data_IF_631836909257
#
_entry.id   IF_631836909257
#
_cell.length_a   1.000
_cell.length_b   1.000
_cell.length_c   1.000
_cell.angle_alpha   90.00
_cell.angle_beta   90.00
_cell.angle_gamma   90.00
#
_symmetry.space_group_name_H-M   'P 1'
#
loop_
_entity.id
_entity.type
_entity.pdbx_description
1 polymer ?
#
# COMPACT_ATOMS: atom_id res chain seq x y z
N UNK A 1 17.88 37.23 -2.70
CA UNK A 1 18.46 36.26 -3.96
C UNK A 1 17.79 35.12 -3.46
N UNK A 2 17.24 34.54 -4.03
CA UNK A 2 16.65 32.89 -3.97
C UNK A 2 17.12 31.64 -4.76
N UNK A 3 17.54 31.14 -4.28
CA UNK A 3 17.86 30.03 -4.84
C UNK A 3 16.82 28.98 -5.81
N UNK A 4 17.52 29.03 -6.70
CA UNK A 4 16.69 28.14 -7.66
C UNK A 4 15.94 26.65 -7.29
N UNK A 5 15.38 26.05 -6.82
CA UNK A 5 15.44 24.18 -6.90
C UNK A 5 16.02 23.84 -7.96
N UNK A 6 16.74 23.17 -8.23
CA UNK A 6 17.31 22.36 -9.65
C UNK A 6 15.86 21.48 -9.81
N UNK A 7 15.82 21.17 -10.76
CA UNK A 7 14.75 19.87 -11.09
C UNK A 7 15.22 19.19 -10.51
N UNK A 8 14.33 18.17 -9.80
CA UNK A 8 13.96 16.83 -9.67
C UNK A 8 13.29 16.26 -11.19
N UNK A 9 14.38 15.90 -12.15
CA UNK A 9 13.96 15.09 -13.03
C UNK A 9 13.20 13.72 -12.64
N UNK A 10 12.23 13.86 -13.03
CA UNK A 10 11.40 12.28 -13.09
C UNK A 10 12.66 11.23 -13.74
N UNK A 11 13.31 10.23 -13.35
CA UNK A 11 14.21 9.15 -13.84
C UNK A 11 13.01 8.49 -15.11
N UNK A 12 13.60 8.41 -16.24
CA UNK A 12 12.86 8.01 -17.25
C UNK A 12 12.80 6.43 -16.91
N UNK A 13 11.57 5.77 -17.59
CA UNK A 13 11.29 4.46 -17.62
C UNK A 13 12.45 3.69 -17.79
N UNK A 14 13.27 2.80 -17.10
CA UNK A 14 13.85 1.40 -17.63
C UNK A 14 13.86 1.20 -19.24
N UNK A 15 14.60 0.88 -19.85
CA UNK A 15 14.61 0.00 -21.14
C UNK A 15 14.29 -1.38 -21.38
N UNK A 16 13.87 -1.88 -22.28
CA UNK A 16 13.13 -3.14 -22.18
C UNK A 16 14.61 -4.36 -21.94
N UNK A 17 15.87 -3.75 -22.40
CA UNK A 17 16.73 -4.41 -22.24
C UNK A 17 17.14 -4.27 -20.50
N UNK A 18 17.36 -3.27 -19.76
CA UNK A 18 17.60 -2.85 -18.29
C UNK A 18 16.58 -3.67 -17.42
N UNK A 19 14.82 -3.48 -18.14
CA UNK A 19 13.90 -4.43 -17.61
C UNK A 19 13.70 -5.98 -17.58
N UNK A 20 14.45 -6.16 -18.62
CA UNK A 20 14.84 -7.77 -18.89
C UNK A 20 15.38 -8.66 -17.67
N UNK A 21 16.77 -7.41 -17.62
CA UNK A 21 17.89 -7.75 -16.63
C UNK A 21 17.35 -7.49 -15.08
N UNK A 22 16.56 -6.57 -14.71
CA UNK A 22 16.22 -6.34 -13.52
C UNK A 22 14.81 -7.72 -13.56
N UNK A 23 14.08 -8.14 -14.19
CA UNK A 23 13.53 -9.57 -14.26
C UNK A 23 14.24 -10.79 -14.45
N UNK A 24 15.51 -10.83 -14.70
CA UNK A 24 16.03 -11.98 -15.07
C UNK A 24 16.69 -12.14 -13.66
N UNK A 25 17.27 -10.66 -13.24
CA UNK A 25 18.22 -11.25 -12.33
C UNK A 25 17.35 -11.14 -10.61
N UNK A 26 15.98 -10.97 -10.96
CA UNK A 26 14.77 -11.17 -9.78
C UNK A 26 14.75 -13.04 -9.51
N UNK A 27 15.06 -13.35 -10.55
CA UNK A 27 14.68 -14.85 -11.00
C UNK A 27 15.46 -15.90 -10.97
N UNK A 28 16.55 -15.76 -11.10
CA UNK A 28 18.02 -16.27 -11.67
C UNK A 28 19.11 -16.43 -10.47
N UNK A 29 19.64 -15.28 -9.85
CA UNK A 29 20.51 -15.08 -8.80
C UNK A 29 19.65 -15.02 -7.24
N UNK A 30 20.10 -15.80 -5.91
CA UNK A 30 19.17 -15.62 -4.84
C UNK A 30 19.68 -13.90 -4.87
N UNK A 31 18.61 -13.04 -4.96
CA UNK A 31 18.85 -11.78 -4.57
C UNK A 31 18.13 -11.18 -3.05
N UNK A 32 17.42 -12.19 -2.53
CA UNK A 32 17.01 -12.30 -1.14
C UNK A 32 18.05 -12.01 0.01
N UNK A 33 18.95 -12.64 0.25
CA UNK A 33 20.18 -12.78 1.45
C UNK A 33 20.62 -11.41 1.00
N UNK A 34 20.97 -10.98 -0.05
CA UNK A 34 21.75 -9.88 -0.91
C UNK A 34 20.64 -8.17 -0.02
N UNK A 35 18.77 -8.51 -0.31
CA UNK A 35 18.39 -7.51 0.05
C UNK A 35 18.23 -7.48 1.37
N UNK A 36 17.80 -8.24 2.13
CA UNK A 36 18.19 -8.57 3.71
C UNK A 36 19.03 -7.92 4.52
N UNK A 37 19.87 -8.55 3.66
CA UNK A 37 21.70 -7.71 4.52
C UNK A 37 21.32 -6.17 4.41
N UNK A 38 21.12 -5.69 3.11
CA UNK A 38 21.50 -4.46 2.85
C UNK A 38 20.16 -3.54 3.27
N UNK A 39 18.84 -4.26 3.86
CA UNK A 39 17.94 -3.79 4.41
C UNK A 39 18.10 -3.13 6.16
N UNK A 40 18.53 -4.52 6.62
CA UNK A 40 18.84 -4.69 7.93
C UNK A 40 20.20 -3.68 8.56
N UNK A 41 20.92 -3.01 7.32
CA UNK A 41 22.33 -2.50 7.83
C UNK A 41 22.01 -0.97 7.27
N UNK A 42 20.65 -0.63 6.64
CA UNK A 42 19.93 0.60 6.35
C UNK A 42 19.04 1.06 7.14
N UNK A 43 18.34 0.18 8.60
CA UNK A 43 17.69 0.41 9.38
C UNK A 43 17.81 -1.23 10.29
N UNK A 44 19.48 -0.13 10.93
CA UNK A 44 19.72 -0.73 12.36
C UNK A 44 18.22 -0.34 13.41
N UNK A 45 17.85 -0.01 13.55
CA UNK A 45 16.16 0.38 14.69
C UNK A 45 15.37 -0.34 14.49
N UNK A 46 14.90 -1.36 13.18
CA UNK A 46 13.88 -1.60 13.10
C UNK A 46 14.16 -2.97 14.42
N UNK A 47 12.39 -2.71 15.25
CA UNK A 47 12.52 -3.89 16.55
C UNK A 47 11.38 -5.24 15.80
N UNK A 48 10.74 -5.02 15.30
CA UNK A 48 9.94 -5.63 14.48
C UNK A 48 9.77 -5.93 12.90
N UNK A 49 9.39 -7.10 12.86
CA UNK A 49 8.64 -7.41 11.38
C UNK A 49 7.61 -8.04 11.12
N UNK A 50 6.70 -7.43 10.56
CA UNK A 50 5.02 -8.20 9.54
C UNK A 50 5.40 -9.38 8.59
N UNK A 51 5.40 -10.45 8.93
CA UNK A 51 5.35 -11.07 7.66
C UNK A 51 3.90 -11.53 7.34
N UNK A 52 3.54 -10.67 5.79
CA UNK A 52 2.50 -11.09 5.19
C UNK A 52 2.23 -11.88 3.90
N UNK A 53 1.13 -12.68 3.85
CA UNK A 53 0.67 -13.73 2.47
C UNK A 53 -0.81 -12.45 2.34
N UNK A 54 -1.15 -12.93 0.97
CA UNK A 54 -2.41 -12.06 0.53
C UNK A 54 -2.98 -13.32 0.17
N UNK A 55 -3.92 -13.49 0.84
CA UNK A 55 -5.05 -14.94 0.72
C UNK A 55 -5.61 -14.46 -0.87
N UNK A 56 -6.78 -16.05 -0.72
CA UNK A 56 -7.63 -15.99 -2.10
C UNK A 56 -8.58 -15.25 -1.89
N UNK A 57 -8.73 -14.08 -1.05
CA UNK A 57 -9.93 -13.11 -1.36
C UNK A 57 -8.87 -11.48 -1.32
N UNK A 58 -7.63 -11.76 -1.25
CA UNK A 58 -6.87 -10.50 -1.28
C UNK A 58 -7.12 -9.73 0.08
N UNK A 59 -7.06 -10.15 0.79
CA UNK A 59 -6.84 -10.20 2.70
C UNK A 59 -5.61 -10.47 2.80
N UNK A 60 -4.71 -9.31 3.35
CA UNK A 60 -3.63 -9.19 3.92
C UNK A 60 -3.48 -10.39 5.18
N UNK A 61 -2.72 -11.51 5.22
CA UNK A 61 -2.69 -12.31 6.87
C UNK A 61 -1.71 -12.50 7.20
N UNK A 62 -1.20 -12.65 8.28
CA UNK A 62 0.34 -12.64 8.45
C UNK A 62 0.34 -12.78 10.08
N UNK A 63 1.86 -12.56 9.99
CA UNK A 63 2.18 -13.31 11.60
C UNK A 63 3.87 -11.88 11.81
N UNK A 64 3.85 -10.97 13.42
CA UNK A 64 4.90 -10.96 14.03
C UNK A 64 5.86 -11.53 13.97
N UNK A 65 7.32 -10.92 14.10
CA UNK A 65 8.59 -11.54 13.79
C UNK A 65 9.62 -10.63 14.42
N UNK A 66 10.88 -10.94 15.22
CA UNK A 66 11.57 -10.37 15.38
C UNK A 66 12.37 -9.64 14.19
N UNK A 67 13.37 -9.03 14.16
CA UNK A 67 13.98 -8.75 12.91
C UNK A 67 15.56 -9.88 12.43
N UNK A 68 15.81 -10.66 13.42
CA UNK A 68 16.66 -11.44 13.17
C UNK A 68 16.24 -12.53 12.05
N UNK A 69 14.43 -12.52 12.29
CA UNK A 69 14.09 -13.61 11.29
C UNK A 69 13.75 -13.14 9.88
N UNK A 70 14.19 -12.29 9.16
CA UNK A 70 14.44 -11.83 7.91
C UNK A 70 15.59 -12.61 7.61
N UNK A 71 16.96 -12.66 7.81
CA UNK A 71 17.58 -14.11 7.43
C UNK A 71 16.64 -15.43 7.44
N UNK A 72 16.53 -15.79 8.04
CA UNK A 72 15.27 -16.80 8.34
C UNK A 72 14.42 -16.98 6.95
N UNK A 73 13.89 -16.19 6.82
CA UNK A 73 12.56 -16.25 5.98
C UNK A 73 13.37 -15.87 4.44
N UNK A 74 14.67 -15.64 4.58
CA UNK A 74 15.16 -15.53 3.18
C UNK A 74 15.67 -16.82 2.69
N UNK A 75 16.11 -17.13 3.39
CA UNK A 75 17.00 -18.62 2.99
C UNK A 75 16.08 -20.05 3.41
N UNK A 76 15.43 -20.40 4.54
CA UNK A 76 14.55 -21.52 5.01
C UNK A 76 13.51 -21.12 4.66
N UNK A 77 12.76 -20.19 4.60
CA UNK A 77 11.35 -19.71 4.80
C UNK A 77 10.84 -19.71 6.16
N UNK A 78 9.60 -18.83 6.31
CA UNK A 78 8.90 -19.23 7.51
C UNK A 78 7.26 -19.85 7.64
N UNK A 79 7.18 -20.38 8.49
CA UNK A 79 6.30 -21.38 8.26
C UNK A 79 4.69 -20.57 8.58
N UNK A 80 3.58 -21.23 7.62
CA UNK A 80 2.48 -20.77 7.45
C UNK A 80 1.29 -21.82 7.42
N UNK A 81 0.02 -21.92 8.11
CA UNK A 81 -0.89 -22.77 7.87
C UNK A 81 -1.24 -23.07 6.27
N UNK A 82 -1.58 -23.82 5.97
CA UNK A 82 -1.83 -24.15 4.25
C UNK A 82 -3.09 -23.49 4.24
N UNK A 83 -3.87 -24.32 5.12
CA UNK A 83 -5.65 -23.04 5.13
C UNK A 83 -5.15 -22.06 5.19
N UNK A 84 -4.48 -20.78 5.62
CA UNK A 84 -4.74 -19.53 5.57
C UNK A 84 -5.04 -18.95 3.94
N UNK A 85 -4.62 -20.31 2.94
CA UNK A 85 -5.26 -19.76 1.68
C UNK A 85 -7.11 -20.19 1.41
N UNK A 86 -7.30 -21.38 2.38
CA UNK A 86 -8.65 -21.61 2.01
C UNK A 86 -9.83 -21.34 3.40
N UNK A 87 -9.49 -19.59 4.21
CA UNK A 87 -10.28 -18.95 4.60
C UNK A 87 -11.25 -18.56 3.60
N UNK A 88 -12.61 -17.95 4.78
CA UNK A 88 -13.58 -16.92 3.95
C UNK A 88 -13.05 -15.77 4.65
N UNK A 89 -13.90 -14.39 3.96
CA UNK A 89 -13.39 -13.23 3.62
C UNK A 89 -13.47 -12.48 5.04
N UNK A 90 -14.17 -13.43 6.10
CA UNK A 90 -14.29 -12.88 7.12
C UNK A 90 -13.45 -13.53 8.34
N UNK A 91 -12.45 -14.74 7.52
CA UNK A 91 -11.65 -15.59 8.11
C UNK A 91 -12.20 -16.71 9.00
N UNK A 92 -13.11 -17.15 8.42
CA UNK A 92 -13.62 -18.31 9.23
C UNK A 92 -13.09 -19.83 7.89
N UNK A 93 -12.94 -20.99 8.53
CA UNK A 93 -12.48 -21.90 7.59
C UNK A 93 -13.05 -22.17 6.73
N UNK A 94 -13.19 -23.10 5.46
CA UNK A 94 -14.23 -23.51 4.62
C UNK A 94 -13.59 -24.55 4.49
N UNK A 95 -14.53 -25.92 4.81
CA UNK A 95 -13.97 -27.29 5.13
C UNK A 95 -13.86 -27.85 3.92
N UNK A 96 -14.75 -27.48 2.86
CA UNK A 96 -14.67 -27.86 1.41
C UNK A 96 -13.63 -27.73 0.68
N UNK A 97 -12.63 -26.86 1.00
CA UNK A 97 -11.08 -26.12 0.56
C UNK A 97 -10.21 -27.78 0.69
N UNK A 98 -10.63 -28.60 1.84
CA UNK A 98 -9.64 -30.07 1.96
C UNK A 98 -8.98 -29.11 2.74
N UNK A 99 -8.37 -28.05 2.99
CA UNK A 99 -6.89 -27.93 3.44
C UNK A 99 -6.71 -27.70 4.92
N UNK A 100 -7.48 -28.10 5.67
CA UNK A 100 -7.74 -27.75 7.02
C UNK A 100 -8.15 -29.12 7.94
N UNK A 101 -9.14 -29.72 8.46
CA UNK A 101 -9.60 -30.83 8.94
C UNK A 101 -8.90 -32.11 8.55
N UNK A 102 -9.29 -31.95 7.34
CA UNK A 102 -8.48 -33.47 6.55
C UNK A 102 -7.40 -33.53 6.15
N UNK A 103 -6.79 -32.56 6.34
CA UNK A 103 -5.15 -32.69 6.45
C UNK A 103 -4.06 -32.38 7.58
N UNK A 104 -4.84 -32.05 8.48
CA UNK A 104 -4.39 -31.78 9.75
C UNK A 104 -3.82 -30.19 10.05
N UNK A 105 -4.01 -29.45 8.88
CA UNK A 105 -3.19 -27.70 8.95
C UNK A 105 -2.15 -27.77 8.58
N UNK A 106 -1.40 -28.82 7.59
CA UNK A 106 0.28 -28.82 7.63
C UNK A 106 0.14 -27.00 6.84
N UNK A 107 1.94 -27.35 7.15
CA UNK A 107 2.35 -26.05 6.98
C UNK A 107 3.22 -25.79 5.72
N UNK A 108 3.14 -25.02 5.63
CA UNK A 108 3.25 -24.53 3.78
C UNK A 108 4.43 -23.29 4.51
N UNK A 109 5.86 -23.22 3.40
CA UNK A 109 7.24 -23.00 3.48
C UNK A 109 7.06 -21.56 2.83
N UNK A 110 6.82 -20.59 3.57
CA UNK A 110 6.87 -19.35 2.81
C UNK A 110 8.13 -18.30 2.59
N UNK A 111 8.85 -18.08 1.72
CA UNK A 111 9.81 -17.22 1.58
C UNK A 111 8.93 -15.54 1.23
N UNK A 112 10.52 -14.85 1.47
CA UNK A 112 10.30 -13.27 1.14
C UNK A 112 10.46 -13.42 -0.52
N UNK A 113 8.91 -12.69 -0.70
CA UNK A 113 9.22 -12.17 -2.48
C UNK A 113 9.67 -10.88 -2.31
N UNK A 114 10.63 -11.30 -3.34
CA UNK A 114 11.95 -9.88 -4.03
C UNK A 114 11.31 -8.30 -3.80
N UNK A 115 11.87 -7.61 -3.55
CA UNK A 115 11.80 -6.43 -3.39
C UNK A 115 10.48 -6.13 -2.52
N UNK A 116 9.82 -6.54 -1.97
CA UNK A 116 9.17 -6.54 -1.14
C UNK A 116 9.21 -5.77 0.58
N UNK A 117 10.08 -5.91 0.98
CA UNK A 117 11.02 -5.33 2.40
C UNK A 117 10.75 -4.07 2.27
N UNK A 118 9.94 -3.45 3.55
CA UNK A 118 9.80 -1.95 3.46
C UNK A 118 9.73 -1.87 4.94
N UNK A 119 9.86 -0.56 5.34
CA UNK A 119 9.48 -0.08 6.25
C UNK A 119 8.08 0.57 6.37
N UNK A 120 7.59 0.65 7.60
CA UNK A 120 6.17 1.29 8.03
C UNK A 120 6.27 2.39 8.65
N UNK A 121 5.53 3.23 7.62
CA UNK A 121 6.08 4.72 8.41
C UNK A 121 4.90 5.12 9.87
N UNK A 122 4.31 4.27 9.79
CA UNK A 122 3.38 4.78 10.80
C UNK A 122 3.20 4.00 11.90
N UNK A 123 4.11 3.02 11.97
CA UNK A 123 3.56 2.14 12.92
C UNK A 123 4.29 2.60 14.00
N UNK A 124 3.90 2.60 15.75
CA UNK A 124 4.29 3.46 16.81
C UNK A 124 6.06 2.67 16.83
N UNK A 125 6.37 1.26 16.70
CA UNK A 125 7.92 1.14 17.04
C UNK A 125 7.98 0.86 15.52
N UNK A 126 9.26 1.19 15.38
CA UNK A 126 10.56 0.64 14.22
C UNK A 126 10.27 -0.61 13.52
N UNK A 127 9.31 -0.82 12.72
CA UNK A 127 8.64 -2.22 12.03
C UNK A 127 8.87 -2.34 10.74
N UNK A 128 9.70 -3.62 10.18
CA UNK A 128 9.25 -3.89 8.55
C UNK A 128 8.68 -4.29 8.75
N UNK A 129 7.73 -4.51 7.26
CA UNK A 129 6.62 -5.60 6.41
C UNK A 129 7.66 -6.28 5.09
N UNK A 130 7.38 -7.64 5.10
CA UNK A 130 7.43 -8.03 3.78
C UNK A 130 6.33 -9.14 3.96
N UNK A 131 6.24 -8.80 2.30
CA UNK A 131 5.17 -9.73 1.46
C UNK A 131 5.96 -10.84 1.30
N UNK A 132 5.03 -12.88 1.72
CA UNK A 132 5.74 -13.62 1.44
C UNK A 132 5.24 -14.25 0.60
N UNK A 133 5.43 -15.30 -0.25
CA UNK A 133 5.08 -16.65 -1.14
C UNK A 133 5.32 -17.81 -0.73
N UNK A 134 3.93 -19.03 -0.94
CA UNK A 134 3.97 -20.15 0.23
C UNK A 134 4.66 -21.23 -1.18
N UNK A 135 5.34 -21.79 -0.76
CA UNK A 135 5.67 -23.36 -1.54
C UNK A 135 5.16 -23.98 -0.56
N UNK A 136 5.72 -25.55 -1.02
CA UNK A 136 5.49 -27.04 -0.72
C UNK A 136 6.89 -27.56 -0.05
N UNK A 137 7.36 -27.98 0.96
CA UNK A 137 8.22 -28.75 1.29
C UNK A 137 9.20 -28.91 0.28
N UNK A 138 9.05 -29.70 -0.89
CA UNK A 138 9.77 -29.69 -1.98
C UNK A 138 10.02 -28.88 -2.89
N UNK A 139 9.62 -27.51 -2.41
CA UNK A 139 10.15 -25.95 -2.88
C UNK A 139 8.73 -25.74 -4.00
N UNK A 140 7.66 -26.59 -4.21
CA UNK A 140 7.29 -26.33 -5.27
C UNK A 140 5.97 -25.42 -5.28
N UNK A 141 6.07 -24.49 -5.95
CA UNK A 141 4.68 -23.23 -5.83
C UNK A 141 3.04 -23.80 -5.24
N UNK A 142 3.11 -23.14 -4.64
CA UNK A 142 1.67 -23.83 -4.04
C UNK A 142 0.42 -22.75 -4.43
N UNK A 143 -0.19 -23.80 -5.02
CA UNK A 143 -1.20 -23.38 -6.12
C UNK A 143 -2.21 -22.70 -5.68
N UNK A 144 -2.48 -22.59 -4.26
CA UNK A 144 -3.59 -21.56 -3.52
C UNK A 144 -3.05 -20.45 -2.85
N UNK A 145 -1.94 -20.11 -3.41
CA UNK A 145 -1.54 -18.89 -3.07
C UNK A 145 -1.51 -17.83 -4.92
N UNK A 146 -2.67 -16.56 -4.75
CA UNK A 146 -2.46 -15.86 -5.75
C UNK A 146 -1.25 -15.32 -6.44
N UNK A 147 -0.29 -15.27 -5.64
CA UNK A 147 1.02 -14.62 -6.08
C UNK A 147 1.69 -15.80 -6.81
N UNK A 148 1.92 -16.80 -6.86
CA UNK A 148 2.43 -17.92 -7.46
C UNK A 148 1.13 -18.22 -8.85
N UNK A 149 0.13 -18.18 -8.60
CA UNK A 149 -0.87 -18.00 -10.26
C UNK A 149 -0.64 -17.09 -10.96
N UNK A 150 -0.67 -15.75 -10.40
CA UNK A 150 0.46 -14.53 -10.94
C UNK A 150 1.54 -14.64 -11.51
N UNK A 151 2.38 -15.07 -11.05
CA UNK A 151 3.66 -15.52 -11.39
C UNK A 151 3.97 -16.75 -12.93
N UNK A 152 2.93 -17.90 -12.34
CA UNK A 152 2.80 -18.59 -13.66
C UNK A 152 2.16 -18.08 -14.91
N UNK A 153 1.55 -17.18 -14.99
CA UNK A 153 0.52 -16.90 -15.61
C UNK A 153 1.64 -15.59 -16.75
N UNK A 154 2.67 -14.47 -15.61
CA UNK A 154 3.42 -13.94 -16.38
C UNK A 154 4.60 -15.10 -16.82
N UNK A 155 5.06 -16.01 -16.73
CA UNK A 155 5.73 -17.15 -17.15
C UNK A 155 5.26 -17.48 -18.31
N UNK A 156 4.37 -17.50 -19.09
CA UNK A 156 3.41 -18.26 -19.76
C UNK A 156 3.35 -17.23 -20.94
N UNK A 157 3.05 -15.51 -20.10
CA UNK A 157 3.21 -14.60 -21.18
C UNK A 157 4.73 -14.58 -21.89
N UNK A 158 5.55 -14.40 -20.96
CA UNK A 158 6.84 -14.26 -21.04
C UNK A 158 7.63 -15.24 -22.62
N UNK A 159 7.13 -16.70 -22.17
CA UNK A 159 7.13 -17.67 -23.25
C UNK A 159 6.83 -17.37 -24.25
N UNK A 160 5.79 -16.56 -24.77
CA UNK A 160 4.92 -15.80 -26.28
C UNK A 160 5.71 -14.77 -26.88
N UNK A 161 7.24 -14.08 -25.12
CA UNK A 161 8.03 -13.36 -26.26
C UNK A 161 7.09 -11.66 -25.99
N UNK A 162 6.07 -11.65 -24.69
CA UNK A 162 4.94 -10.88 -24.08
C UNK A 162 5.44 -10.24 -22.73
N UNK A 163 5.22 -9.12 -22.83
CA UNK A 163 5.90 -8.34 -21.22
C UNK A 163 4.45 -7.95 -20.75
N UNK A 164 3.89 -8.60 -19.70
CA UNK A 164 2.90 -8.06 -18.82
C UNK A 164 3.34 -6.92 -18.31
N UNK A 165 2.10 -5.80 -18.21
CA UNK A 165 2.29 -4.61 -17.55
C UNK A 165 0.77 -4.44 -17.59
N UNK A 166 0.74 -3.70 -16.07
CA UNK A 166 -0.74 -3.47 -15.27
C UNK A 166 -0.61 -2.42 -14.78
N UNK A 167 -1.62 -1.46 -14.49
CA UNK A 167 -1.45 -0.07 -14.29
C UNK A 167 -2.93 -0.47 -13.73
N UNK A 168 -2.95 -0.05 -11.76
CA UNK A 168 -4.22 0.42 -11.19
C UNK A 168 -4.67 1.43 -10.88
N UNK A 169 -5.62 1.96 -10.79
CA UNK A 169 -6.19 3.18 -10.43
C UNK A 169 -7.29 2.56 -9.54
N UNK A 170 -6.54 2.92 -8.24
CA UNK A 170 -7.69 2.48 -6.85
C UNK A 170 -8.18 3.86 -6.96
N UNK A 171 -9.93 3.51 -6.39
CA UNK A 171 -10.24 4.62 -5.77
C UNK A 171 -10.66 4.72 -4.87
N UNK A 172 -10.77 5.38 -3.82
CA UNK A 172 -11.47 5.29 -2.66
C UNK A 172 -12.07 6.47 -2.09
N UNK A 173 -12.87 6.54 -0.84
CA UNK A 173 -13.39 7.65 -0.24
C UNK A 173 -13.38 8.00 1.16
N UNK A 174 -12.79 8.84 1.47
CA UNK A 174 -12.66 9.29 2.67
C UNK A 174 -14.16 9.65 3.30
N UNK A 175 -14.67 8.92 4.45
CA UNK A 175 -15.82 9.08 5.07
C UNK A 175 -15.36 9.95 6.49
N UNK A 176 -16.56 10.93 6.55
CA UNK A 176 -16.83 11.48 8.44
C UNK A 176 -17.33 10.41 9.27
N UNK A 177 -16.98 9.65 9.95
CA UNK A 177 -17.65 8.94 10.69
C UNK A 177 -18.82 10.01 11.74
N UNK A 178 -18.52 10.96 11.94
CA UNK A 178 -19.67 12.00 12.76
C UNK A 178 -20.76 12.81 11.98
N UNK A 179 -20.67 12.29 10.40
CA UNK A 179 -21.54 13.15 9.76
C UNK A 179 -22.66 11.51 9.16
N UNK A 180 -23.99 12.28 9.34
CA UNK A 180 -24.92 11.47 8.69
C UNK A 180 -25.48 12.20 7.34
N UNK A 181 -25.62 11.54 6.27
CA UNK A 181 -26.53 11.66 5.20
C UNK A 181 -27.57 11.45 5.17
N UNK A 182 -28.25 11.70 4.20
CA UNK A 182 -29.85 11.44 4.25
C UNK A 182 -30.05 10.15 3.48
N UNK A 183 -29.52 9.16 3.17
CA UNK A 183 -29.21 8.02 3.42
C UNK A 183 -28.87 6.75 4.64
N UNK A 184 -28.54 7.39 5.43
CA UNK A 184 -28.08 6.65 6.49
C UNK A 184 -26.27 6.55 6.59
N UNK A 185 -25.91 6.82 5.84
CA UNK A 185 -24.22 6.47 5.47
C UNK A 185 -23.87 8.06 5.71
N UNK A 186 -22.30 7.48 5.95
CA UNK A 186 -21.22 8.28 6.59
C UNK A 186 -21.27 9.15 5.70
N UNK A 187 -21.17 10.87 5.62
CA UNK A 187 -20.86 11.50 4.60
C UNK A 187 -19.46 11.44 3.65
N UNK A 188 -19.35 12.02 2.62
CA UNK A 188 -17.85 11.69 2.15
C UNK A 188 -17.14 13.43 2.88
N UNK A 189 -15.96 13.12 3.68
CA UNK A 189 -14.67 14.17 3.92
C UNK A 189 -14.88 15.10 3.17
N UNK A 190 -14.97 15.03 1.32
CA UNK A 190 -14.53 15.91 0.62
C UNK A 190 -16.13 16.04 0.05
N UNK A 191 -17.09 16.74 0.77
CA UNK A 191 -18.71 16.77 0.07
C UNK A 191 -19.43 18.18 0.61
N UNK A 192 -19.09 18.17 1.51
CA UNK A 192 -19.39 20.18 2.31
C UNK A 192 -19.07 20.81 1.14
N UNK A 193 -20.31 22.13 0.74
CA UNK A 193 -19.42 22.97 0.01
C UNK A 193 -18.95 23.71 0.69
N UNK A 194 -17.59 23.81 0.15
CA UNK A 194 -16.57 25.06 0.55
C UNK A 194 -16.88 25.86 1.24
N UNK A 195 -16.70 26.70 2.09
CA UNK A 195 -17.21 28.10 2.89
C UNK A 195 -17.19 29.17 1.47
N UNK A 196 -16.59 29.21 0.45
CA UNK A 196 -16.99 29.75 -1.00
C UNK A 196 -18.32 28.50 -1.52
N UNK A 197 -18.97 29.32 -2.35
CA UNK A 197 -19.86 27.99 -2.97
C UNK A 197 -18.97 27.98 -4.69
N UNK A 198 -18.15 27.04 -4.65
CA UNK A 198 -17.75 26.47 -5.35
C UNK A 198 -18.69 24.78 -5.93
N UNK A 199 -19.52 25.36 -7.10
CA UNK A 199 -20.52 24.36 -7.71
C UNK A 199 -19.81 23.08 -7.93
N UNK A 200 -20.05 22.14 -7.42
CA UNK A 200 -19.36 20.42 -8.33
C UNK A 200 -18.66 20.76 -9.71
N UNK A 201 -17.84 20.00 -9.72
CA UNK A 201 -16.99 20.35 -11.04
C UNK A 201 -17.76 19.62 -12.16
N UNK A 202 -18.36 20.60 -12.84
CA UNK A 202 -19.18 20.02 -14.27
C UNK A 202 -17.56 19.41 -14.97
N UNK A 203 -17.89 18.42 -15.69
CA UNK A 203 -17.31 17.67 -16.82
C UNK A 203 -16.69 18.71 -17.24
N UNK A 204 -15.91 19.18 -17.85
CA UNK A 204 -15.10 20.23 -18.46
C UNK A 204 -15.44 20.43 -20.35
N UNK A 205 -16.85 20.16 -20.75
CA UNK A 205 -17.73 20.42 -21.61
C UNK A 205 -17.36 21.91 -21.86
N UNK A 206 -16.83 22.82 -22.24
CA UNK A 206 -16.69 24.09 -22.89
C UNK A 206 -15.21 24.94 -22.32
N UNK A 207 -14.10 24.97 -22.07
CA UNK A 207 -13.18 26.01 -22.97
C UNK A 207 -13.39 26.20 -24.14
N UNK A 208 -14.38 27.40 -24.21
CA UNK A 208 -14.99 27.90 -25.50
C UNK A 208 -14.33 29.07 -25.26
N UNK A 209 -13.33 29.86 -24.97
CA UNK A 209 -12.45 31.07 -24.66
C UNK A 209 -11.00 31.42 -25.42
N UNK A 210 -10.62 30.10 -25.62
CA UNK A 210 -9.72 30.21 -26.49
C UNK A 210 -9.78 30.08 -28.03
N UNK A 211 -10.99 30.63 -28.46
CA UNK A 211 -10.46 31.08 -30.45
C UNK A 211 -9.08 31.13 -30.80
N UNK A 212 -8.19 30.80 -31.72
CA UNK A 212 -7.06 31.35 -32.30
C UNK A 212 -7.57 31.89 -33.20
N UNK A 213 -7.54 33.31 -33.49
CA UNK A 213 -7.51 34.02 -34.59
C UNK A 213 -6.19 33.72 -35.39
N UNK A 214 -6.35 32.71 -36.74
CA UNK A 214 -5.01 32.69 -37.59
C UNK A 214 -4.61 34.21 -37.56
N UNK A 215 -3.26 34.67 -37.99
CA UNK A 215 -2.94 35.37 -39.24
C UNK A 215 -1.51 35.93 -38.60
N UNK A 216 -0.26 35.42 -39.23
CA UNK A 216 0.96 35.55 -39.15
C UNK A 216 2.40 35.50 -37.94
N UNK A 217 3.12 35.44 -38.05
CA UNK A 217 4.76 34.30 -37.89
C UNK A 217 5.45 35.85 -36.88
N UNK A 218 6.84 34.97 -36.48
CA UNK A 218 7.16 35.30 -34.93
C UNK A 218 7.87 36.36 -34.59
N UNK A 219 8.03 37.60 -33.89
CA UNK A 219 9.49 37.51 -32.81
C UNK A 219 8.22 38.63 -31.99
N UNK A 220 8.96 37.81 -30.55
CA UNK A 220 9.22 38.79 -29.49
C UNK A 220 7.79 39.43 -28.91
N UNK A 221 7.33 39.23 -27.72
CA UNK A 221 6.80 39.71 -26.82
C UNK A 221 6.16 39.15 -25.64
N UNK A 222 6.10 39.51 -23.99
CA UNK A 222 6.00 39.05 -23.20
C UNK A 222 5.11 38.38 -22.87
N UNK A 223 4.90 37.36 -21.87
CA UNK A 223 3.21 36.52 -20.94
C UNK A 223 2.64 37.56 -20.26
N UNK A 224 1.88 38.13 -21.14
CA UNK A 224 0.39 38.91 -20.12
C UNK A 224 0.09 37.59 -19.24
N UNK A 225 0.27 37.50 -18.08
CA UNK A 225 -0.71 36.74 -16.75
C UNK A 225 -1.89 37.85 -16.59
N UNK A 226 -2.44 36.13 -16.54
CA UNK A 226 -3.99 36.78 -16.25
C UNK A 226 -3.97 37.29 -14.75
N UNK A 227 -4.62 38.79 -14.66
CA UNK A 227 -4.79 39.44 -13.57
C UNK A 227 -5.70 38.44 -12.64
N UNK A 228 -6.75 37.71 -12.79
CA UNK A 228 -7.97 37.69 -12.05
C UNK A 228 -7.72 36.20 -10.49
N UNK A 229 -6.70 36.22 -9.92
CA UNK A 229 -5.80 35.45 -8.90
C UNK A 229 -5.09 35.97 -7.84
N UNK A 230 -5.20 37.08 -7.80
CA UNK A 230 -4.53 37.83 -6.46
C UNK A 230 -5.25 37.63 -5.20
N UNK A 231 -5.85 37.11 -4.47
CA UNK A 231 -6.29 37.50 -2.75
C UNK A 231 -5.49 37.17 -1.91
N UNK A 232 -4.68 38.34 -1.46
CA UNK A 232 -3.98 38.31 -0.35
C UNK A 232 -4.52 37.69 0.92
N UNK A 233 -3.73 36.91 2.17
CA UNK A 233 -4.46 36.41 3.31
C UNK A 233 -4.16 37.55 4.29
N UNK A 234 -5.42 37.43 5.14
CA UNK A 234 -5.42 38.50 6.03
C UNK A 234 -4.66 37.79 7.25
N UNK A 235 -3.64 38.50 7.67
CA UNK A 235 -3.11 38.42 9.36
C UNK A 235 -4.03 38.16 10.63
N UNK A 236 -4.67 37.29 11.48
CA UNK A 236 -4.38 36.80 12.50
C UNK A 236 -3.78 35.64 13.58
N UNK A 237 -3.06 36.26 14.13
CA UNK A 237 -2.51 35.06 15.14
C UNK A 237 -3.56 34.77 15.99
N UNK A 238 -3.31 33.26 16.13
CA UNK A 238 -4.26 33.10 17.51
C UNK A 238 -3.51 32.55 18.54
N UNK A 239 -4.58 32.90 20.18
CA UNK A 239 -3.85 32.81 21.25
C UNK A 239 -3.74 31.29 21.27
N UNK A 240 -2.58 31.27 23.07
CA UNK A 240 -2.16 29.87 23.10
C UNK A 240 -3.76 29.76 23.73
N UNK A 241 -4.12 28.47 24.17
CA UNK A 241 -5.33 27.96 24.84
C UNK A 241 -3.96 27.43 26.06
N UNK A 242 -4.37 27.80 27.43
CA UNK A 242 -4.46 27.00 28.34
C UNK A 242 -4.41 25.81 28.69
N UNK A 243 -3.36 24.97 29.33
CA UNK A 243 -3.67 23.68 29.78
C UNK A 243 -4.99 23.28 31.08
N UNK A 244 -6.01 22.50 30.57
CA UNK A 244 -6.45 21.94 32.08
C UNK A 244 -6.51 20.15 31.44
N UNK A 245 -6.24 19.64 32.82
CA UNK A 245 -5.83 18.51 32.92
C UNK A 245 -7.34 18.01 33.20
N UNK A 246 -8.01 16.97 32.74
CA UNK A 246 -8.94 15.97 33.02
C UNK A 246 -8.35 14.74 33.54
N UNK A 247 -8.76 14.58 34.38
CA UNK A 247 -8.01 13.36 35.06
C UNK A 247 -9.99 12.86 35.07
N UNK A 248 -10.14 11.12 35.88
CA UNK A 248 -10.83 10.14 36.13
C UNK A 248 -11.08 9.98 34.46
N UNK A 249 -12.09 8.77 34.23
CA UNK A 249 -12.49 7.60 35.10
C UNK A 249 -12.10 6.06 34.56
N UNK A 250 -11.87 5.30 36.05
CA UNK A 250 -11.50 3.61 35.68
C UNK A 250 -12.63 3.24 35.86
N UNK A 251 -12.81 1.57 35.38
CA UNK A 251 -14.27 0.97 35.73
C UNK A 251 -13.99 0.56 36.35
N UNK A 252 -15.31 0.60 37.52
CA UNK A 252 -15.48 -0.15 38.51
C UNK A 252 -15.40 -1.64 38.63
N UNK A 253 -14.82 -3.06 39.42
CA UNK A 253 -14.97 -4.03 39.66
C UNK A 253 -16.15 -4.44 40.06
N UNK A 254 -17.02 -5.33 38.80
CA UNK A 254 -18.18 -6.31 39.34
C UNK A 254 -18.01 -7.20 40.65
N UNK A 255 -18.93 -7.35 41.07
CA UNK A 255 -19.06 -8.53 42.67
C UNK A 255 -18.70 -9.75 41.92
N UNK A 256 -18.54 -10.73 43.03
CA UNK A 256 -17.91 -12.53 42.28
C UNK A 256 -19.74 -13.27 42.52
N UNK A 257 -19.52 -14.08 42.09
CA UNK A 257 -21.00 -14.83 41.79
C UNK A 257 -20.75 -15.61 43.29
N UNK A 258 -22.07 -15.42 43.94
CA UNK A 258 -22.08 -16.78 44.67
C UNK A 258 -23.00 -17.71 44.51
N UNK A 259 -21.85 -18.84 45.68
CA UNK A 259 -22.29 -20.37 45.11
C UNK A 259 -23.75 -20.56 45.74
N UNK A 260 -24.55 -21.78 45.03
CA UNK A 260 -25.39 -22.13 45.71
C UNK A 260 -25.70 -23.52 44.88
#
# INVERSE_FOLDING_TARGET
MCREDAGRHARPAPSVEEHEDILGRALTDNPIDDEVTRFLRSHPEIEGVEFLVSDTNGVLRGKWAPPQSLAKAASVGVNFPLSVFGLDVWGREVADTGLHVHTGDRDGFCRIAPGSLRIVPWARRPTAQAILTMQTEAGVPFLGDPRQQLRAAIERLAALGLRAVAAFELEFYLLDPASERSDGLPAVLCGAPGPSGCPSARTSTACRTCRPTATSSPRSAPRARCRACRSTPSSRKPRPASSRSISSIAPTPSPPPTTR
#
